data_IF_278007164518
#
_entry.id   IF_278007164518
#
_cell.length_a   1.000
_cell.length_b   1.000
_cell.length_c   1.000
_cell.angle_alpha   90.00
_cell.angle_beta   90.00
_cell.angle_gamma   90.00
#
_symmetry.space_group_name_H-M   'P 1'
#
loop_
_entity.id
_entity.type
_entity.pdbx_description
1 polymer ?
#
# COMPACT_ATOMS: atom_id res chain seq x y z
N UNK A 1 29.54 -35.04 -35.16
CA UNK A 1 29.63 -36.04 -34.51
C UNK A 1 30.55 -35.81 -33.28
N UNK A 2 29.73 -35.55 -32.17
CA UNK A 2 30.56 -35.02 -30.59
C UNK A 2 29.01 -35.55 -29.50
N UNK A 3 29.30 -36.14 -29.21
CA UNK A 3 28.36 -36.53 -27.53
C UNK A 3 29.13 -36.21 -26.73
N UNK A 4 28.54 -35.90 -25.93
CA UNK A 4 28.30 -35.32 -24.35
C UNK A 4 26.99 -35.57 -23.70
N UNK A 5 27.35 -36.30 -23.44
CA UNK A 5 26.29 -37.34 -21.82
C UNK A 5 26.84 -36.48 -20.95
N UNK A 6 26.27 -35.95 -19.79
CA UNK A 6 26.30 -35.96 -18.13
C UNK A 6 25.02 -36.64 -16.99
N UNK A 7 25.01 -37.25 -16.83
CA UNK A 7 24.61 -37.89 -15.70
C UNK A 7 24.97 -37.33 -14.49
N UNK A 8 24.17 -36.87 -13.97
CA UNK A 8 24.75 -36.82 -12.50
C UNK A 8 23.37 -37.29 -11.41
N UNK A 9 23.57 -38.52 -10.42
CA UNK A 9 22.92 -38.97 -9.64
C UNK A 9 22.51 -38.69 -8.32
N UNK A 10 21.23 -39.24 -7.81
CA UNK A 10 20.89 -38.76 -6.57
C UNK A 10 21.61 -38.77 -5.38
N UNK A 11 21.50 -38.51 -4.24
CA UNK A 11 21.73 -37.90 -2.75
C UNK A 11 20.69 -38.41 -2.11
N UNK A 12 20.37 -39.74 -1.54
CA UNK A 12 19.59 -39.68 -0.31
C UNK A 12 20.28 -39.49 1.20
N UNK A 13 19.22 -38.74 1.80
CA UNK A 13 19.33 -38.91 3.57
C UNK A 13 20.57 -38.42 4.33
N UNK A 14 19.53 -37.35 4.86
CA UNK A 14 20.07 -37.60 7.03
C UNK A 14 18.59 -36.89 7.62
N UNK A 15 18.82 -37.66 8.19
CA UNK A 15 17.26 -37.70 9.45
C UNK A 15 17.52 -36.65 10.33
N UNK A 16 16.17 -36.39 10.98
CA UNK A 16 15.83 -35.02 11.91
C UNK A 16 16.77 -35.32 12.95
N UNK A 17 16.48 -34.00 13.90
CA UNK A 17 15.92 -33.82 15.29
C UNK A 17 14.72 -32.91 14.87
N UNK A 18 13.77 -33.28 15.91
CA UNK A 18 12.94 -32.48 16.37
C UNK A 18 12.80 -31.39 17.35
N UNK A 19 12.81 -30.22 17.44
CA UNK A 19 12.56 -29.16 18.04
C UNK A 19 11.25 -27.89 17.88
N UNK A 20 9.96 -28.13 18.57
CA UNK A 20 9.61 -26.89 18.97
C UNK A 20 9.84 -27.00 20.59
N UNK A 21 9.68 -25.93 21.15
CA UNK A 21 8.90 -24.65 20.36
C UNK A 21 9.81 -23.39 20.83
N UNK A 22 9.51 -22.30 19.51
CA UNK A 22 10.06 -20.90 20.16
C UNK A 22 8.35 -20.22 19.82
N UNK A 23 7.45 -19.87 21.10
CA UNK A 23 6.65 -18.88 21.10
C UNK A 23 7.82 -17.37 21.25
N UNK A 24 7.14 -16.82 19.80
CA UNK A 24 7.82 -16.11 20.05
C UNK A 24 7.05 -14.40 20.22
N UNK A 25 7.45 -14.26 21.38
CA UNK A 25 6.68 -12.61 22.19
C UNK A 25 6.95 -11.86 20.86
N UNK A 26 5.78 -11.05 20.58
CA UNK A 26 5.27 -10.46 20.29
C UNK A 26 5.37 -9.10 20.87
N UNK A 27 6.59 -8.45 20.98
CA UNK A 27 7.24 -7.02 21.76
C UNK A 27 5.58 -6.44 21.33
N UNK A 28 5.48 -5.80 22.18
CA UNK A 28 4.11 -4.53 21.88
C UNK A 28 4.41 -3.45 20.79
N UNK A 29 3.99 -3.21 19.84
CA UNK A 29 4.23 -2.75 18.93
C UNK A 29 4.10 -0.75 18.97
N UNK A 30 5.09 -1.13 19.99
CA UNK A 30 5.36 0.68 19.81
C UNK A 30 4.52 1.52 18.98
N UNK A 31 3.63 2.08 19.16
CA UNK A 31 2.95 2.99 18.96
C UNK A 31 3.84 4.22 18.29
N UNK A 32 4.53 4.18 17.14
CA UNK A 32 5.56 5.39 16.60
C UNK A 32 4.81 7.04 16.63
N UNK A 33 4.86 7.61 17.64
CA UNK A 33 4.14 8.84 17.84
C UNK A 33 4.64 9.55 15.85
N UNK A 34 3.77 10.45 15.77
CA UNK A 34 4.59 11.60 14.65
C UNK A 34 5.43 12.01 14.94
N UNK A 35 6.54 12.26 14.29
CA UNK A 35 8.13 13.33 14.55
C UNK A 35 7.15 14.61 14.79
N UNK A 36 7.89 15.28 15.64
CA UNK A 36 7.29 16.56 16.32
C UNK A 36 7.20 17.85 15.37
N UNK A 37 7.71 18.12 14.37
CA UNK A 37 7.72 19.32 13.54
C UNK A 37 6.51 18.64 11.99
N UNK A 38 5.75 18.05 12.20
CA UNK A 38 5.00 17.77 10.76
C UNK A 38 3.88 18.65 10.83
N UNK A 39 3.21 19.20 9.61
CA UNK A 39 2.46 19.91 9.34
C UNK A 39 1.68 19.68 8.08
N UNK A 40 0.43 19.93 7.68
CA UNK A 40 -0.13 19.65 6.28
C UNK A 40 0.16 18.28 5.74
N UNK A 41 0.58 18.49 4.33
CA UNK A 41 0.76 17.25 3.24
C UNK A 41 1.46 16.24 4.20
N UNK A 42 3.05 16.61 4.86
CA UNK A 42 3.54 15.79 5.08
C UNK A 42 3.24 15.12 6.64
N UNK A 43 2.28 15.63 7.27
CA UNK A 43 1.65 14.97 8.53
C UNK A 43 0.94 13.79 7.98
N UNK A 44 -0.09 14.24 6.62
CA UNK A 44 -1.16 13.59 6.36
C UNK A 44 -0.16 12.12 5.42
N UNK A 45 1.05 12.22 4.95
CA UNK A 45 1.54 11.21 4.39
C UNK A 45 2.10 10.14 5.39
N UNK A 46 2.38 11.01 6.54
CA UNK A 46 3.17 10.10 7.53
C UNK A 46 2.05 9.36 8.48
N UNK A 47 0.86 9.81 8.57
CA UNK A 47 -0.53 9.27 8.71
C UNK A 47 -0.75 7.90 8.26
N UNK A 48 -0.50 8.41 7.01
CA UNK A 48 -1.21 7.31 5.18
C UNK A 48 -0.25 6.56 4.78
N UNK A 49 1.28 6.86 5.70
CA UNK A 49 2.27 6.09 5.08
C UNK A 49 2.00 4.48 5.08
N UNK A 50 1.31 3.71 5.88
CA UNK A 50 0.84 2.12 5.77
C UNK A 50 0.20 1.70 4.71
N UNK A 51 -0.53 2.58 4.71
CA UNK A 51 -1.74 2.44 3.41
C UNK A 51 -0.92 2.85 1.95
N UNK A 52 -0.22 3.80 2.07
CA UNK A 52 0.66 4.13 0.62
C UNK A 52 1.97 2.70 0.38
N UNK A 53 2.45 2.32 1.68
CA UNK A 53 3.53 1.68 1.05
C UNK A 53 2.85 0.00 1.30
N UNK A 54 1.57 -0.33 1.23
CA UNK A 54 0.43 -1.72 0.95
C UNK A 54 0.41 -1.47 -0.54
N UNK A 55 -0.50 -0.34 -1.33
CA UNK A 55 -0.44 -0.05 -2.45
C UNK A 55 0.59 -0.37 -3.46
N UNK A 56 1.63 0.86 -3.19
CA UNK A 56 2.70 0.93 -3.73
C UNK A 56 3.71 -0.46 -3.96
N UNK A 57 3.53 -1.15 -2.81
CA UNK A 57 4.30 -2.99 -2.99
C UNK A 57 3.35 -3.90 -4.02
N UNK A 58 2.11 -3.51 -3.78
CA UNK A 58 1.19 -3.99 -5.17
C UNK A 58 1.74 -3.68 -6.32
N UNK A 59 1.41 -2.76 -6.52
CA UNK A 59 1.52 -1.73 -7.86
C UNK A 59 2.67 -2.40 -8.24
N UNK A 60 3.92 -2.43 -7.55
CA UNK A 60 5.43 -2.63 -7.73
C UNK A 60 5.77 -3.70 -8.09
N UNK A 61 4.69 -4.77 -7.49
CA UNK A 61 4.82 -6.18 -7.87
C UNK A 61 3.97 -6.89 -9.35
N UNK A 62 3.17 -5.87 -9.43
CA UNK A 62 2.04 -5.84 -10.72
C UNK A 62 2.72 -5.31 -12.29
N UNK A 63 3.33 -4.44 -12.20
CA UNK A 63 4.38 -3.76 -12.57
C UNK A 63 5.21 -4.26 -13.19
N UNK A 64 6.11 -4.83 -12.35
CA UNK A 64 7.20 -5.98 -12.81
C UNK A 64 6.69 -7.10 -13.22
N UNK A 65 5.59 -8.13 -12.93
CA UNK A 65 5.49 -9.41 -13.02
C UNK A 65 4.14 -9.25 -14.16
N UNK A 66 3.71 -8.41 -14.48
CA UNK A 66 2.50 -8.08 -15.36
C UNK A 66 2.87 -7.70 -16.46
N UNK A 67 3.17 -6.00 -16.59
CA UNK A 67 3.22 -4.68 -17.11
C UNK A 67 4.35 -4.88 -17.99
N UNK A 68 6.02 -5.18 -17.20
CA UNK A 68 7.15 -5.13 -18.20
C UNK A 68 7.16 -6.60 -19.19
N UNK A 69 6.86 -7.34 -18.74
CA UNK A 69 6.85 -8.37 -19.71
C UNK A 69 5.76 -8.32 -20.36
N UNK A 70 4.58 -7.72 -20.73
CA UNK A 70 3.71 -7.84 -21.92
C UNK A 70 2.53 -8.50 -21.09
N UNK A 71 2.59 -8.69 -20.31
CA UNK A 71 1.24 -10.10 -20.02
C UNK A 71 0.34 -9.22 -19.08
N UNK A 72 0.09 -7.69 -19.52
CA UNK A 72 -1.09 -7.49 -18.89
C UNK A 72 -2.42 -7.43 -19.43
N UNK A 73 -2.26 -7.52 -20.96
CA UNK A 73 -3.81 -7.64 -21.20
C UNK A 73 -4.21 -9.70 -21.75
N UNK A 74 -3.08 -9.96 -21.33
CA UNK A 74 -3.33 -11.61 -21.47
C UNK A 74 -4.47 -12.38 -20.32
N UNK A 75 -4.57 -11.88 -19.14
CA UNK A 75 -5.15 -12.67 -18.48
C UNK A 75 -6.26 -11.48 -17.49
N UNK A 76 -7.21 -11.52 -18.23
CA UNK A 76 -8.65 -10.45 -17.81
C UNK A 76 -9.33 -11.34 -16.55
N UNK A 77 -8.35 -12.52 -15.90
CA UNK A 77 -8.86 -12.86 -14.41
C UNK A 77 -7.99 -12.70 -13.62
N UNK A 78 -6.85 -12.26 -13.96
CA UNK A 78 -5.29 -12.00 -13.04
C UNK A 78 -5.66 -10.36 -12.42
N UNK A 79 -6.36 -10.09 -12.21
CA UNK A 79 -7.18 -8.70 -11.54
C UNK A 79 -6.21 -8.95 -10.13
N UNK A 80 -5.07 -8.71 -9.84
CA UNK A 80 -4.37 -8.55 -8.81
C UNK A 80 -4.62 -6.84 -9.02
N UNK A 81 -6.20 -6.23 -8.48
CA UNK A 81 -6.57 -5.25 -8.04
C UNK A 81 -5.99 -4.51 -7.32
N UNK A 82 -4.77 -3.76 -6.86
CA UNK A 82 -4.25 -2.82 -6.39
C UNK A 82 -5.02 -1.58 -6.12
N UNK A 83 -6.11 -1.59 -6.77
CA UNK A 83 -8.07 -0.45 -6.64
C UNK A 83 -8.38 -0.47 -5.17
N UNK A 84 -8.17 -1.84 -4.22
CA UNK A 84 -8.80 -1.83 -3.19
C UNK A 84 -7.67 -0.78 -2.15
N UNK A 85 -6.38 -1.30 -2.48
CA UNK A 85 -5.19 -0.57 -1.65
C UNK A 85 -4.86 0.58 -2.00
N UNK A 86 -5.49 1.13 -3.23
CA UNK A 86 -5.44 2.16 -3.84
C UNK A 86 -6.63 3.16 -3.38
N UNK A 87 -7.71 2.88 -2.91
CA UNK A 87 -9.05 3.24 -2.25
C UNK A 87 -8.04 3.54 -0.58
N UNK A 88 -7.92 2.76 -0.41
CA UNK A 88 -7.55 3.02 1.10
C UNK A 88 -6.80 3.75 1.61
N UNK A 89 -5.47 3.65 0.58
CA UNK A 89 -5.27 5.03 0.22
C UNK A 89 -5.10 6.51 0.28
N UNK A 90 -6.05 6.23 -0.39
CA UNK A 90 -6.85 7.71 -1.44
C UNK A 90 -8.19 8.24 -0.21
N UNK A 91 -8.18 7.27 0.29
CA UNK A 91 -9.45 8.01 1.26
C UNK A 91 -8.75 8.25 2.40
N UNK A 92 -7.71 7.92 3.07
CA UNK A 92 -7.02 8.24 3.92
C UNK A 92 -6.21 9.73 3.66
N UNK A 93 -5.66 9.71 2.40
CA UNK A 93 -4.80 11.02 2.84
C UNK A 93 -6.05 12.31 1.79
N UNK A 94 -6.96 12.18 1.29
CA UNK A 94 -8.08 13.09 1.08
C UNK A 94 -8.84 13.58 2.29
N UNK A 95 -9.10 12.66 2.98
CA UNK A 95 -9.58 12.63 4.13
C UNK A 95 -8.80 13.89 5.61
N UNK A 96 -7.31 12.93 5.35
CA UNK A 96 -6.49 13.83 5.99
C UNK A 96 -6.23 15.50 5.54
N UNK A 97 -6.38 15.26 4.35
CA UNK A 97 -6.18 17.13 3.92
C UNK A 97 -7.15 17.80 4.04
N UNK A 98 -8.34 17.43 4.30
CA UNK A 98 -9.79 18.22 4.44
C UNK A 98 -9.55 18.47 6.00
N UNK A 99 -8.93 17.49 6.82
CA UNK A 99 -8.65 18.14 8.26
C UNK A 99 -7.71 18.70 8.25
N UNK A 100 -6.75 18.94 7.68
CA UNK A 100 -5.42 19.89 8.05
C UNK A 100 -6.10 21.23 7.09
N UNK A 101 -6.52 21.38 6.13
CA UNK A 101 -7.63 22.52 6.06
C UNK A 101 -8.22 23.03 6.42
N UNK A 102 -8.82 22.63 7.09
CA UNK A 102 -10.42 22.94 7.88
C UNK A 102 -9.93 23.66 9.60
N UNK A 103 -8.17 22.81 9.59
CA UNK A 103 -7.66 23.16 10.97
C UNK A 103 -7.00 24.72 10.55
N UNK A 104 -6.76 25.03 9.57
CA UNK A 104 -6.15 26.18 9.20
C UNK A 104 -7.05 27.49 8.57
N UNK A 105 -8.63 27.12 8.77
CA UNK A 105 -9.55 28.10 8.52
C UNK A 105 -9.37 28.01 7.09
N UNK A 106 -8.29 27.45 5.94
CA UNK A 106 -8.83 27.24 4.34
C UNK A 106 -9.62 27.34 4.20
N UNK A 107 -10.81 27.60 3.40
CA UNK A 107 -11.74 27.09 2.60
C UNK A 107 -11.16 26.24 1.59
N UNK A 108 -12.44 25.13 1.23
CA UNK A 108 -11.57 24.01 -0.26
C UNK A 108 -12.26 25.11 -1.36
N UNK A 109 -11.35 25.21 -2.68
CA UNK A 109 -12.01 25.66 -3.65
C UNK A 109 -12.62 24.25 -3.90
N UNK A 110 -14.12 25.36 -4.73
CA UNK A 110 -15.08 24.59 -5.64
C UNK A 110 -14.95 24.16 -6.94
N UNK A 111 -15.17 22.30 -7.47
CA UNK A 111 -14.01 22.10 -8.23
C UNK A 111 -12.96 21.74 -8.44
N UNK A 112 -12.09 21.60 -6.80
CA UNK A 112 -11.12 21.02 -6.44
C UNK A 112 -11.39 20.02 -6.43
N UNK A 113 -10.33 18.85 -6.52
CA UNK A 113 -10.38 17.49 -6.60
C UNK A 113 -10.51 17.35 -4.55
N UNK A 114 -10.11 18.03 -3.46
CA UNK A 114 -10.97 17.69 -2.63
C UNK A 114 -12.27 17.95 -2.13
N UNK A 115 -13.07 19.55 -2.84
CA UNK A 115 -14.27 19.47 -3.14
C UNK A 115 -15.05 18.50 -3.47
N UNK A 116 -14.40 17.90 -4.37
CA UNK A 116 -15.51 16.81 -4.99
C UNK A 116 -15.22 15.22 -4.13
N UNK A 117 -14.16 15.31 -3.62
CA UNK A 117 -14.27 14.70 -2.93
C UNK A 117 -15.32 14.37 -1.33
N UNK A 118 -14.92 15.80 -0.60
CA UNK A 118 -15.98 15.64 0.05
C UNK A 118 -17.52 15.54 0.07
N UNK A 119 -17.90 15.93 -1.07
CA UNK A 119 -19.50 16.12 -1.45
C UNK A 119 -19.56 14.58 -1.80
N UNK A 120 -18.75 13.21 -2.46
CA UNK A 120 -18.37 12.33 -2.46
C UNK A 120 -18.78 11.25 -0.78
N UNK A 121 -18.17 11.86 -0.65
CA UNK A 121 -18.11 11.70 1.11
C UNK A 121 -19.40 12.53 2.03
N UNK A 122 -20.23 12.96 1.75
CA UNK A 122 -21.50 13.98 2.01
C UNK A 122 -20.65 14.69 3.53
N UNK A 123 -19.57 14.69 3.59
CA UNK A 123 -18.96 15.79 3.89
C UNK A 123 -19.12 17.62 3.78
N UNK A 124 -19.74 17.83 4.14
CA UNK A 124 -20.72 19.49 4.29
C UNK A 124 -19.23 20.46 4.66
N UNK A 125 -18.91 20.80 3.01
CA UNK A 125 -18.02 21.86 2.87
C UNK A 125 -19.12 23.07 3.12
N UNK A 126 -18.13 24.12 3.93
CA UNK A 126 -18.86 25.49 4.21
C UNK A 126 -19.21 26.86 3.34
N UNK A 127 -18.80 26.27 2.02
CA UNK A 127 -19.23 26.95 0.48
C UNK A 127 -20.96 27.14 0.59
N UNK A 128 -21.87 26.31 1.38
CA UNK A 128 -23.49 26.73 1.18
C UNK A 128 -23.87 27.71 1.83
N UNK A 129 -23.40 29.03 1.81
CA UNK A 129 -24.07 30.12 3.04
C UNK A 129 -23.67 31.38 2.00
#
# INVERSE_FOLDING_TARGET
>A
MGSNQSVNKPTEGTNFPSETPTESETKPRRQKQPPPNLSGPALVEWKCRKRKKAWNSCVGGWYNDRFLPGKALEDERSEQNCDELFEKFRHCYMRGMLTEQKKKGLKVEEGSMLAEFAEEEGMKTESDK
#
